data_IF_642884284212
#
_entry.id   IF_642884284212
#
_cell.length_a   1.000
_cell.length_b   1.000
_cell.length_c   1.000
_cell.angle_alpha   90.00
_cell.angle_beta   90.00
_cell.angle_gamma   90.00
#
_symmetry.space_group_name_H-M   'P 1'
#
loop_
_entity.id
_entity.type
_entity.pdbx_description
1 polymer ?
#
# COMPACT_ATOMS: atom_id res chain seq x y z
N UNK A 1 18.72 -8.89 8.78
CA UNK A 1 17.86 -7.95 7.86
C UNK A 1 16.05 -8.94 7.84
N UNK A 2 15.44 -8.29 8.25
CA UNK A 2 14.18 -9.31 7.98
C UNK A 2 13.77 -9.34 6.22
N UNK A 3 13.64 -10.74 6.53
CA UNK A 3 13.15 -11.27 5.17
C UNK A 3 11.93 -12.18 5.15
N UNK A 4 10.75 -10.97 5.02
CA UNK A 4 9.07 -11.58 5.00
C UNK A 4 8.90 -12.65 3.65
N UNK A 5 9.19 -11.99 2.71
CA UNK A 5 9.17 -13.10 1.91
C UNK A 5 10.12 -13.74 1.56
N UNK A 6 10.47 -15.06 1.87
CA UNK A 6 11.05 -15.70 0.61
C UNK A 6 12.14 -15.93 -0.76
N UNK A 7 10.72 -15.71 -1.62
CA UNK A 7 11.09 -15.85 -3.00
C UNK A 7 9.74 -14.88 -3.53
N UNK A 8 10.51 -14.47 -4.81
CA UNK A 8 9.16 -13.99 -5.62
C UNK A 8 7.99 -14.56 -5.97
N UNK A 9 7.90 -15.50 -5.78
CA UNK A 9 6.65 -16.56 -6.60
C UNK A 9 5.82 -16.06 -5.21
N UNK A 10 6.41 -16.29 -3.89
CA UNK A 10 5.29 -15.58 -3.04
C UNK A 10 4.60 -14.27 -3.43
N UNK A 11 5.73 -13.31 -3.41
CA UNK A 11 5.01 -11.96 -4.14
C UNK A 11 3.94 -11.97 -5.59
N UNK A 12 4.44 -12.80 -6.01
CA UNK A 12 3.68 -13.02 -6.93
C UNK A 12 1.99 -13.51 -6.99
N UNK A 13 2.35 -14.26 -5.79
CA UNK A 13 0.89 -15.05 -5.32
C UNK A 13 -0.14 -13.82 -4.57
N UNK A 14 0.45 -13.17 -3.70
CA UNK A 14 -0.13 -11.95 -3.38
C UNK A 14 -0.67 -11.23 -4.15
N UNK A 15 -0.38 -10.82 -5.20
CA UNK A 15 -0.61 -9.92 -5.84
C UNK A 15 -1.66 -10.42 -6.81
N UNK A 16 -1.53 -11.86 -7.40
CA UNK A 16 -2.53 -12.50 -8.08
C UNK A 16 -3.78 -12.85 -7.38
N UNK A 17 -3.90 -13.15 -6.36
CA UNK A 17 -4.77 -13.62 -5.12
C UNK A 17 -5.61 -12.15 -4.92
N UNK A 18 -4.97 -11.04 -4.27
CA UNK A 18 -5.45 -9.95 -4.84
C UNK A 18 -6.22 -9.45 -5.79
N UNK A 19 -5.60 -9.26 -6.88
CA UNK A 19 -6.42 -8.80 -8.48
C UNK A 19 -7.61 -9.80 -8.15
N UNK A 20 -7.33 -10.73 -8.25
CA UNK A 20 -8.37 -12.23 -8.66
C UNK A 20 -9.13 -12.09 -7.54
N UNK A 21 -9.32 -11.80 -6.39
CA UNK A 21 -10.29 -11.77 -5.35
C UNK A 21 -10.34 -13.10 -4.54
N UNK A 22 -9.41 -14.08 -5.05
CA UNK A 22 -9.06 -14.82 -4.10
C UNK A 22 -8.45 -14.85 -2.87
N UNK A 23 -7.97 -14.03 -2.35
CA UNK A 23 -7.21 -14.03 -0.80
C UNK A 23 -8.48 -13.50 -0.49
N UNK A 24 -9.00 -14.47 0.78
CA UNK A 24 -9.80 -13.87 1.72
C UNK A 24 -9.27 -12.34 2.54
N UNK A 25 -10.59 -11.97 2.77
CA UNK A 25 -10.43 -10.38 2.89
C UNK A 25 -9.57 -10.25 4.41
N UNK A 26 -9.10 -11.18 5.29
CA UNK A 26 -8.28 -11.16 6.65
C UNK A 26 -7.16 -11.59 6.39
N UNK A 27 -7.07 -12.52 5.03
CA UNK A 27 -5.58 -12.48 4.51
C UNK A 27 -4.49 -11.66 4.07
N UNK A 28 -5.55 -10.80 3.24
CA UNK A 28 -5.47 -9.37 2.42
C UNK A 28 -4.28 -8.48 3.97
N UNK A 29 -3.24 -8.34 4.30
CA UNK A 29 -3.07 -7.50 5.17
C UNK A 29 -1.91 -6.02 5.06
N UNK A 30 -1.72 -5.86 5.80
CA UNK A 30 -0.64 -4.39 5.55
C UNK A 30 0.24 -4.69 4.86
N UNK A 31 0.77 -5.80 4.80
CA UNK A 31 1.64 -6.29 4.51
C UNK A 31 1.97 -6.70 2.79
N UNK A 32 0.84 -7.58 3.16
CA UNK A 32 0.28 -7.74 1.68
C UNK A 32 -0.44 -6.27 0.38
N UNK A 33 -0.41 -5.34 1.25
CA UNK A 33 -0.52 -4.34 0.36
C UNK A 33 0.31 -3.79 0.20
N UNK A 34 1.42 -3.70 1.16
CA UNK A 34 3.01 -3.05 0.46
C UNK A 34 3.26 -3.69 -1.05
N UNK A 35 3.28 -5.40 -0.59
CA UNK A 35 4.00 -5.97 -1.43
C UNK A 35 3.39 -6.11 -2.87
N UNK A 36 1.80 -5.65 -3.05
CA UNK A 36 1.55 -5.24 -4.08
C UNK A 36 1.91 -3.60 -4.89
N UNK A 37 1.68 -2.73 -3.49
CA UNK A 37 2.18 -1.34 -3.86
C UNK A 37 3.30 -1.50 -4.32
N UNK A 38 4.70 -1.99 -4.22
CA UNK A 38 5.96 -2.08 -4.43
C UNK A 38 5.57 -3.07 -6.47
N UNK A 39 4.83 -3.95 -6.22
CA UNK A 39 4.66 -4.87 -7.77
C UNK A 39 4.16 -3.92 -8.84
N UNK A 40 3.52 -3.13 -8.46
CA UNK A 40 2.66 -1.59 -9.01
C UNK A 40 3.47 -0.77 -9.67
N UNK A 41 4.44 -0.39 -8.43
CA UNK A 41 5.31 0.65 -8.35
C UNK A 41 6.50 0.74 -9.51
N UNK A 42 7.09 -0.78 -9.69
CA UNK A 42 8.16 -1.24 -10.68
C UNK A 42 8.22 -0.73 -12.13
N UNK A 43 6.50 -1.06 -12.24
CA UNK A 43 6.44 -0.73 -13.60
C UNK A 43 5.33 0.46 -14.23
N UNK A 44 4.97 1.29 -13.38
CA UNK A 44 3.83 2.09 -13.49
C UNK A 44 4.63 3.59 -12.69
N UNK A 45 4.34 4.26 -13.26
CA UNK A 45 4.17 6.22 -12.68
C UNK A 45 3.37 6.06 -11.22
N UNK A 46 3.36 6.58 -10.30
CA UNK A 46 2.86 7.12 -9.11
C UNK A 46 1.54 7.30 -9.69
N UNK A 47 1.14 7.82 -10.25
CA UNK A 47 -0.40 8.32 -10.83
C UNK A 47 -0.90 6.79 -11.05
N UNK A 48 0.08 6.41 -11.85
CA UNK A 48 -0.76 4.89 -13.08
C UNK A 48 -1.03 4.02 -11.97
N UNK A 49 -0.27 3.83 -11.06
CA UNK A 49 -0.10 2.83 -10.01
C UNK A 49 -0.89 3.02 -9.20
N UNK A 50 -1.23 4.74 -8.38
CA UNK A 50 -2.39 4.95 -7.65
C UNK A 50 -3.60 4.39 -8.40
N UNK A 51 -3.69 4.74 -9.53
CA UNK A 51 -5.28 4.45 -9.87
C UNK A 51 -5.40 2.87 -10.07
N UNK A 52 -4.40 1.92 -10.48
CA UNK A 52 -4.70 0.64 -10.55
C UNK A 52 -4.94 0.20 -9.23
N UNK A 53 -4.01 0.89 -8.20
CA UNK A 53 -4.48 0.31 -6.82
C UNK A 53 -5.56 0.70 -6.34
N UNK A 54 -6.34 1.82 -6.50
CA UNK A 54 -7.58 2.02 -6.41
C UNK A 54 -8.91 1.35 -6.86
N UNK A 55 -8.32 1.02 -8.39
CA UNK A 55 -9.14 0.37 -9.01
C UNK A 55 -9.47 -1.26 -8.42
N UNK A 56 -8.41 -2.10 -7.88
CA UNK A 56 -8.50 -2.69 -7.50
C UNK A 56 -9.08 -3.34 -5.98
N UNK A 57 -8.34 -1.86 -5.48
CA UNK A 57 -9.16 -1.97 -4.22
C UNK A 57 -10.64 -1.98 -4.03
N UNK A 58 -11.46 -1.45 -5.31
CA UNK A 58 -12.80 -1.23 -5.00
C UNK A 58 -13.15 -2.49 -5.44
N UNK A 59 -12.62 -3.13 -6.46
CA UNK A 59 -13.04 -4.67 -6.74
C UNK A 59 -12.98 -5.72 -5.53
N UNK A 60 -12.00 -5.53 -4.80
CA UNK A 60 -11.72 -6.09 -3.90
C UNK A 60 -13.08 -6.55 -2.68
N UNK A 61 -13.27 -4.86 -1.96
CA UNK A 61 -14.34 -4.64 -1.29
C UNK A 61 -15.09 -4.65 -1.63
N UNK A 62 -15.95 -4.56 -3.25
CA UNK A 62 -17.36 -4.95 -3.76
C UNK A 62 -17.23 -6.69 -3.53
N UNK A 63 -16.33 -7.03 -3.84
CA UNK A 63 -16.26 -8.57 -4.17
C UNK A 63 -16.60 -9.53 -2.90
N UNK A 64 -16.29 -8.99 -1.49
CA UNK A 64 -16.23 -9.12 -0.42
C UNK A 64 -17.69 -8.60 0.81
N UNK A 65 -18.59 -7.34 -0.61
CA UNK A 65 -19.19 -7.10 0.59
C UNK A 65 -18.66 -5.91 1.67
N UNK A 66 -17.65 -5.36 1.97
CA UNK A 66 -17.03 -4.57 2.49
C UNK A 66 -17.01 -2.62 2.36
N UNK A 67 -18.30 -2.61 2.29
CA UNK A 67 -18.52 -1.12 1.85
C UNK A 67 -18.16 -0.29 3.17
N UNK A 68 -17.87 1.07 2.40
CA UNK A 68 -17.49 1.61 3.90
C UNK A 68 -15.87 1.75 4.20
N UNK A 69 -15.26 0.63 3.50
CA UNK A 69 -13.96 0.42 4.00
C UNK A 69 -13.22 1.04 3.21
N UNK A 70 -13.24 1.50 1.94
CA UNK A 70 -12.25 2.44 1.10
C UNK A 70 -11.80 3.28 2.14
N UNK A 71 -10.96 3.87 1.68
CA UNK A 71 -10.04 5.35 2.56
C UNK A 71 -9.24 5.77 1.32
N UNK A 72 -9.62 7.26 0.98
CA UNK A 72 -9.11 7.33 -0.28
C UNK A 72 -7.57 8.22 0.20
N UNK A 73 -7.38 8.96 1.40
CA UNK A 73 -6.01 9.40 2.06
C UNK A 73 -5.34 8.78 2.21
N UNK A 74 -5.58 7.19 2.95
CA UNK A 74 -5.01 6.45 3.66
C UNK A 74 -4.37 5.58 2.24
N UNK A 75 -4.65 5.27 0.83
CA UNK A 75 -4.58 4.56 -0.08
C UNK A 75 -3.37 5.64 -0.62
N UNK A 76 -3.66 6.97 -0.81
CA UNK A 76 -2.44 8.05 -1.40
C UNK A 76 -1.17 7.71 -0.31
N UNK A 77 -1.80 7.49 0.75
CA UNK A 77 -0.40 8.12 1.86
C UNK A 77 0.78 6.88 1.19
N UNK A 78 0.00 5.87 1.76
CA UNK A 78 1.12 4.76 1.34
C UNK A 78 1.34 4.29 -0.15
N UNK A 79 0.87 4.79 -1.26
CA UNK A 79 1.41 4.96 -2.44
C UNK A 79 2.60 6.19 -2.18
N UNK A 80 2.26 7.28 -1.72
CA UNK A 80 3.26 8.61 -1.91
C UNK A 80 4.58 7.57 -1.15
N UNK A 81 4.51 7.27 0.28
CA UNK A 81 5.51 6.60 1.10
C UNK A 81 6.42 5.04 0.61
N UNK A 82 5.48 4.63 -0.36
CA UNK A 82 6.20 3.33 -0.82
C UNK A 82 7.31 3.80 -2.12
N UNK A 83 6.43 5.21 -2.98
CA UNK A 83 7.06 5.64 -3.91
C UNK A 83 8.55 6.33 -3.12
N UNK A 84 8.50 7.42 -2.56
CA UNK A 84 9.95 7.69 -1.67
C UNK A 84 10.61 6.66 -1.41
N UNK A 85 10.43 5.78 -0.47
CA UNK A 85 11.38 4.50 -0.13
C UNK A 85 12.07 3.86 -1.54
N UNK A 86 11.53 3.76 -2.40
CA UNK A 86 11.93 2.72 -3.81
C UNK A 86 12.95 4.02 -4.31
N UNK A 87 12.23 5.34 -4.32
CA UNK A 87 13.95 6.42 -4.93
C UNK A 87 14.96 6.07 -4.00
N UNK A 88 15.09 5.73 -2.87
CA UNK A 88 15.78 5.75 -2.31
C UNK A 88 16.38 4.56 -2.02
N UNK A 89 16.40 3.60 -2.64
CA UNK A 89 16.88 2.41 -2.90
C UNK A 89 17.95 2.07 -4.19
N UNK A 90 18.93 1.41 -4.18
CA UNK A 90 19.40 0.91 -4.73
C UNK A 90 18.12 0.13 -6.10
N UNK A 91 18.46 0.86 -7.29
CA UNK A 91 17.74 -0.03 -8.41
C UNK A 91 17.92 -1.39 -8.86
N UNK A 92 19.49 -1.63 -8.78
CA UNK A 92 19.57 -2.78 -9.01
C UNK A 92 19.32 -3.85 -7.87
N UNK A 93 18.53 -3.86 -6.86
CA UNK A 93 18.15 -4.66 -6.29
C UNK A 93 16.68 -5.41 -6.92
N UNK A 94 16.73 -6.82 -6.39
CA UNK A 94 15.94 -7.49 -7.21
C UNK A 94 14.55 -7.25 -6.50
N UNK A 95 13.15 -7.54 -7.31
CA UNK A 95 12.15 -7.92 -6.73
C UNK A 95 11.86 -7.92 -5.39
N UNK A 96 12.37 -9.39 -5.12
CA UNK A 96 12.43 -9.92 -3.55
C UNK A 96 13.20 -9.09 -2.79
N UNK A 97 14.63 -8.32 -2.89
CA UNK A 97 15.22 -7.34 -1.96
C UNK A 97 14.64 -5.81 -1.47
N UNK A 98 13.85 -5.32 -2.81
CA UNK A 98 12.84 -4.37 -2.79
C UNK A 98 11.99 -4.34 -1.95
N UNK A 99 10.74 -5.57 -1.93
CA UNK A 99 9.67 -5.83 -1.33
C UNK A 99 9.98 -5.74 0.11
N UNK A 100 11.15 -6.99 0.52
CA UNK A 100 11.56 -6.95 1.88
C UNK A 100 12.57 -6.14 2.89
N UNK A 101 12.77 -4.97 1.46
CA UNK A 101 13.42 -3.55 2.51
C UNK A 101 11.82 -2.46 2.38
N UNK A 102 11.40 -2.39 1.87
CA UNK A 102 9.74 -1.86 2.13
C UNK A 102 9.18 -2.29 2.88
N UNK A 103 9.35 -3.52 3.32
CA UNK A 103 8.42 -3.76 4.86
C UNK A 103 9.31 -3.60 5.96
N UNK A 104 10.32 -3.64 5.83
CA UNK A 104 11.43 -3.59 6.92
C UNK A 104 11.01 -1.87 7.35
N UNK A 105 11.13 -1.30 6.62
CA UNK A 105 10.80 0.55 6.73
C UNK A 105 9.43 0.64 6.85
N UNK A 106 8.15 0.42 6.69
CA UNK A 106 6.82 0.57 6.55
C UNK A 106 5.64 0.06 6.86
N UNK A 107 6.83 -1.46 7.33
CA UNK A 107 5.92 -2.28 7.47
C UNK A 107 4.53 -2.27 8.71
N UNK A 108 5.26 -0.93 9.93
CA UNK A 108 4.21 -0.85 11.00
C UNK A 108 3.42 0.00 10.22
N UNK A 109 1.79 -0.22 10.48
CA UNK A 109 0.95 0.22 9.79
C UNK A 109 0.00 1.37 10.81
N UNK A 110 0.82 2.00 11.90
CA UNK A 110 0.64 2.59 12.42
C UNK A 110 1.79 4.31 12.34
N UNK A 111 2.38 3.94 11.52
CA UNK A 111 3.28 4.70 10.76
C UNK A 111 2.74 5.81 10.95
N UNK A 112 1.19 5.92 10.21
CA UNK A 112 0.31 6.81 9.34
C UNK A 112 0.25 7.49 10.29
N UNK A 113 0.30 7.38 11.74
CA UNK A 113 -0.05 8.45 13.05
C UNK A 113 0.86 9.42 13.38
N UNK A 114 2.06 9.35 13.05
CA UNK A 114 3.38 10.28 13.07
C UNK A 114 3.07 11.35 11.95
N UNK A 115 1.72 11.54 10.70
CA UNK A 115 1.59 11.94 9.75
C UNK A 115 0.07 12.78 10.51
N UNK A 116 -0.54 12.07 10.81
CA UNK A 116 -2.35 12.42 10.66
C UNK A 116 -2.24 12.29 12.25
N UNK A 117 -3.57 13.52 12.77
CA UNK A 117 -3.80 12.66 14.00
C UNK A 117 -5.18 12.13 13.35
N UNK A 118 -5.66 10.94 14.12
CA UNK A 118 -6.42 10.26 14.66
C UNK A 118 -8.09 10.63 14.00
N UNK A 119 -8.38 12.31 14.48
CA UNK A 119 -9.69 13.07 13.97
C UNK A 119 -9.73 13.54 12.60
N UNK A 120 -8.35 13.98 12.16
CA UNK A 120 -8.74 13.75 10.67
C UNK A 120 -8.32 12.51 10.00
N UNK A 121 -7.34 11.57 10.03
CA UNK A 121 -7.62 11.09 9.48
C UNK A 121 -9.04 9.83 9.05
N UNK A 122 -9.69 9.77 10.79
CA UNK A 122 -10.92 9.03 10.38
C UNK A 122 -12.03 9.80 10.00
N UNK A 123 -11.97 11.19 9.56
CA UNK A 123 -13.05 12.10 8.96
C UNK A 123 -13.39 11.81 7.76
N UNK A 124 -14.85 12.06 7.62
CA UNK A 124 -15.44 11.50 5.86
C UNK A 124 -14.41 12.21 4.93
N UNK A 125 -14.41 13.67 5.41
CA UNK A 125 -13.17 13.84 3.95
C UNK A 125 -11.94 13.07 3.54
N UNK A 126 -11.44 12.71 4.48
CA UNK A 126 -10.20 12.14 4.04
C UNK A 126 -10.60 10.61 3.62
N UNK A 127 -11.78 10.26 4.46
CA UNK A 127 -11.98 9.18 3.47
C UNK A 127 -12.18 9.31 2.30
N UNK A 128 -12.66 10.15 1.39
CA UNK A 128 -13.69 10.37 -0.04
C UNK A 128 -12.70 11.03 -0.72
N UNK A 129 -11.50 11.84 -0.08
CA UNK A 129 -10.53 12.68 -1.15
C UNK A 129 -9.29 12.60 0.04
N UNK A 130 -7.85 13.26 -1.08
CA UNK A 130 -6.74 13.18 -0.30
C UNK A 130 -6.59 14.54 1.10
N UNK A 131 -6.51 14.47 1.64
CA UNK A 131 -6.00 15.94 2.60
C UNK A 131 -4.34 15.48 3.28
N UNK A 132 -4.46 16.71 3.39
CA UNK A 132 -2.90 17.29 3.88
C UNK A 132 -2.41 16.32 5.52
N UNK A 133 -1.23 16.03 5.22
CA UNK A 133 -1.39 15.28 6.78
C UNK A 133 -1.00 16.98 7.62
N UNK A 134 -1.61 16.71 9.21
CA UNK A 134 -1.30 17.90 9.97
C UNK A 134 -0.95 17.68 11.37
N UNK A 135 0.15 16.54 11.32
CA UNK A 135 0.89 16.48 12.27
C UNK A 135 2.57 16.71 11.32
N UNK A 136 2.73 16.61 10.58
CA UNK A 136 3.93 16.12 9.94
C UNK A 136 3.81 16.32 8.41
N UNK A 137 4.79 16.36 7.76
CA UNK A 137 4.72 17.57 6.09
C UNK A 137 5.06 15.44 5.95
N UNK A 138 4.73 15.30 4.39
CA UNK A 138 4.93 13.72 3.67
C UNK A 138 6.54 14.60 3.21
N UNK A 139 6.57 15.46 2.67
CA UNK A 139 7.91 15.93 1.86
C UNK A 139 9.07 16.87 3.06
#
# INVERSE_FOLDING_TARGET
MSCYYKTENEIQAVVRGFESCSTGKSEFTHISHLAVTVWYLRCLSLEQATEKMRASLFRFIDHYGIEGKYHETLTVFWMRMVRRRLDELDRNLSLLETTNAVIEALGDARLVFEYYSEGLLWSAEARQTWVQPDLKPLD
#
